data_IF_617118301249
#
_entry.id   IF_617118301249
#
_cell.length_a   1.000
_cell.length_b   1.000
_cell.length_c   1.000
_cell.angle_alpha   90.00
_cell.angle_beta   90.00
_cell.angle_gamma   90.00
#
_symmetry.space_group_name_H-M   'P 1'
#
loop_
_entity.id
_entity.type
_entity.pdbx_description
1 polymer ?
#
# COMPACT_ATOMS: atom_id res chain seq x y z
N UNK A 1 -1.64 21.01 15.45
CA UNK A 1 -2.45 20.96 14.66
C UNK A 1 -2.17 19.47 13.81
N UNK A 2 -2.44 18.09 13.66
CA UNK A 2 -1.90 17.20 12.84
C UNK A 2 -2.26 17.56 11.33
N UNK A 3 -1.58 17.53 10.32
CA UNK A 3 -2.12 17.68 9.28
C UNK A 3 -2.57 16.60 8.34
N UNK A 4 -3.61 16.73 7.86
CA UNK A 4 -4.56 15.67 7.49
C UNK A 4 -3.75 15.03 6.18
N UNK A 5 -3.62 13.41 6.33
CA UNK A 5 -2.84 12.31 5.37
C UNK A 5 -3.84 12.70 4.53
N UNK A 6 -3.41 12.87 3.65
CA UNK A 6 -4.30 12.38 2.25
C UNK A 6 -3.74 11.57 0.97
N UNK A 7 -3.97 10.56 0.73
CA UNK A 7 -2.95 9.93 -0.37
C UNK A 7 -3.76 10.29 -1.47
N UNK A 8 -3.11 10.73 -2.37
CA UNK A 8 -3.01 11.23 -4.17
C UNK A 8 -3.36 9.90 -5.10
N UNK A 9 -3.06 8.85 -4.34
CA UNK A 9 -2.84 7.28 -5.51
C UNK A 9 -2.62 6.41 -5.02
N UNK A 10 -3.46 5.40 -5.31
CA UNK A 10 -3.47 4.04 -5.07
C UNK A 10 -2.95 3.30 -5.96
N UNK A 11 -2.16 2.13 -5.61
CA UNK A 11 -1.48 1.16 -6.74
C UNK A 11 -2.13 0.04 -5.55
N UNK A 12 -3.07 -1.15 -7.23
CA UNK A 12 -3.36 -1.93 -6.82
C UNK A 12 -2.74 -3.69 -7.31
N UNK A 13 -1.84 -4.23 -6.79
CA UNK A 13 -1.25 -5.57 -7.25
C UNK A 13 -1.86 -6.78 -7.28
N UNK A 14 -2.57 -7.08 -8.04
CA UNK A 14 -3.04 -8.57 -8.21
C UNK A 14 -2.43 -9.57 -8.45
N UNK A 15 -2.65 -10.70 -7.66
CA UNK A 15 -1.90 -12.13 -7.78
C UNK A 15 -2.72 -12.82 -9.13
N UNK A 16 -1.71 -12.89 -10.17
CA UNK A 16 -1.97 -14.02 -11.80
C UNK A 16 -3.43 -14.83 -11.19
N UNK A 17 -3.67 -15.59 -10.43
CA UNK A 17 -4.47 -16.34 -9.87
C UNK A 17 -5.98 -15.99 -8.82
N UNK A 18 -5.99 -14.36 -8.89
CA UNK A 18 -7.54 -14.20 -8.55
C UNK A 18 -8.32 -13.64 -9.71
N UNK A 19 -8.40 -14.96 -10.70
CA UNK A 19 -9.41 -15.04 -11.30
C UNK A 19 -10.78 -15.89 -11.15
N UNK A 20 -11.34 -15.01 -9.95
CA UNK A 20 -12.37 -15.46 -9.35
C UNK A 20 -13.27 -14.05 -10.16
N UNK A 21 -14.48 -14.87 -10.56
CA UNK A 21 -15.01 -14.41 -11.90
C UNK A 21 -15.65 -13.20 -12.01
N UNK A 22 -15.50 -12.54 -12.56
CA UNK A 22 -16.09 -11.04 -13.33
C UNK A 22 -17.45 -11.27 -12.62
N UNK A 23 -18.44 -10.12 -12.06
CA UNK A 23 -19.05 -9.44 -11.65
C UNK A 23 -20.46 -9.72 -11.97
N UNK A 24 -21.51 -9.63 -10.94
CA UNK A 24 -22.79 -9.63 -11.07
C UNK A 24 -23.61 -8.68 -10.09
N UNK A 25 -22.90 -9.47 -8.89
CA UNK A 25 -23.69 -9.88 -7.35
C UNK A 25 -23.09 -7.93 -6.52
N UNK A 26 -24.17 -7.05 -6.63
CA UNK A 26 -24.21 -6.26 -5.99
C UNK A 26 -24.12 -5.69 -4.31
N UNK A 27 -23.77 -7.31 -3.78
CA UNK A 27 -23.15 -7.72 -2.39
C UNK A 27 -21.22 -7.62 -2.27
N UNK A 28 -20.97 -8.11 -3.18
CA UNK A 28 -19.76 -8.06 -3.89
C UNK A 28 -18.90 -6.70 -3.69
N UNK A 29 -19.74 -5.74 -4.10
CA UNK A 29 -19.40 -4.27 -4.48
C UNK A 29 -19.38 -3.47 -3.15
N UNK A 30 -20.66 -3.39 -2.04
CA UNK A 30 -20.58 -3.55 -0.90
C UNK A 30 -18.87 -3.56 0.01
N UNK A 31 -19.04 -5.40 0.19
CA UNK A 31 -17.96 -5.94 0.46
C UNK A 31 -16.41 -5.22 0.17
N UNK A 32 -16.33 -4.93 -1.75
CA UNK A 32 -14.89 -3.96 -1.50
C UNK A 32 -14.83 -2.53 -0.90
N UNK A 33 -16.17 -1.80 -0.79
CA UNK A 33 -15.54 -0.55 -0.46
C UNK A 33 -15.82 -0.50 1.20
N UNK A 34 -16.13 -1.74 1.80
CA UNK A 34 -15.39 -1.68 3.12
C UNK A 34 -13.64 -1.92 3.64
N UNK A 35 -13.67 -3.16 2.63
CA UNK A 35 -12.32 -3.44 2.58
C UNK A 35 -11.30 -2.41 2.36
N UNK A 36 -11.44 -1.52 1.10
CA UNK A 36 -11.08 -0.85 0.78
C UNK A 36 -10.85 0.91 2.06
N UNK A 37 -12.05 1.02 2.41
CA UNK A 37 -11.56 1.77 3.47
C UNK A 37 -10.93 1.67 4.73
N UNK A 38 -11.10 -0.03 5.27
CA UNK A 38 -10.07 -0.52 6.22
C UNK A 38 -8.38 -0.40 6.14
N UNK A 39 -8.03 -0.97 4.70
CA UNK A 39 -7.15 -0.54 3.88
C UNK A 39 -6.48 0.66 4.29
N UNK A 40 -7.79 1.46 3.56
CA UNK A 40 -6.85 2.74 3.57
C UNK A 40 -6.73 3.80 4.97
N UNK A 41 -7.75 3.10 6.04
CA UNK A 41 -7.48 3.79 7.44
C UNK A 41 -6.06 3.51 7.90
N UNK A 42 -5.94 2.13 7.88
CA UNK A 42 -4.57 1.60 8.39
C UNK A 42 -3.46 2.05 7.54
N UNK A 43 -3.61 2.60 6.33
CA UNK A 43 -2.34 3.09 5.20
C UNK A 43 -2.51 4.68 6.12
N UNK A 44 -3.51 5.22 6.24
CA UNK A 44 -2.87 6.75 7.47
C UNK A 44 -2.55 6.11 8.46
N UNK A 45 -2.90 5.13 9.39
CA UNK A 45 -2.19 5.22 10.33
C UNK A 45 -0.82 5.14 10.79
N UNK A 46 -0.58 4.18 9.85
CA UNK A 46 0.78 4.21 9.09
C UNK A 46 1.90 5.13 9.00
N UNK A 47 0.98 5.76 7.86
CA UNK A 47 1.84 7.24 7.55
C UNK A 47 1.46 8.44 8.38
N UNK A 48 1.20 8.41 9.30
CA UNK A 48 0.83 9.08 10.94
C UNK A 48 2.27 8.76 11.56
N UNK A 49 2.46 7.35 12.14
CA UNK A 49 2.97 6.91 13.29
C UNK A 49 4.72 6.41 12.61
N UNK A 50 4.49 6.22 11.42
CA UNK A 50 5.74 5.64 10.70
C UNK A 50 6.02 3.95 11.25
N UNK A 51 5.42 3.83 11.94
CA UNK A 51 5.67 2.31 12.21
C UNK A 51 5.18 1.19 11.68
N UNK A 52 5.61 0.00 11.48
CA UNK A 52 5.35 -1.27 11.03
C UNK A 52 3.96 -1.79 11.77
N UNK A 53 2.92 -2.40 10.88
CA UNK A 53 1.86 -2.57 11.11
C UNK A 53 1.61 -3.83 10.81
N UNK A 54 1.82 -4.83 11.47
CA UNK A 54 1.43 -6.29 11.44
C UNK A 54 0.23 -6.73 12.29
N UNK A 55 -0.83 -7.29 11.00
CA UNK A 55 -2.16 -7.71 11.81
C UNK A 55 -2.53 -8.95 11.45
N UNK A 56 -2.16 -10.22 12.62
CA UNK A 56 -1.98 -11.21 12.36
C UNK A 56 -3.64 -11.63 13.19
N UNK A 57 -4.91 -10.85 12.89
CA UNK A 57 -6.00 -11.39 13.69
C UNK A 57 -6.63 -12.10 12.28
N UNK A 58 -6.49 -13.47 12.64
CA UNK A 58 -7.49 -14.27 11.79
C UNK A 58 -8.85 -13.83 12.35
N UNK A 59 -9.43 -13.12 12.16
CA UNK A 59 -10.89 -13.05 12.47
C UNK A 59 -11.74 -13.97 11.61
N UNK A 60 -11.81 -15.75 12.28
CA UNK A 60 -12.73 -15.98 11.95
C UNK A 60 -14.14 -15.41 11.77
N UNK A 61 -13.80 -14.49 11.02
CA UNK A 61 -15.30 -14.02 10.52
C UNK A 61 -16.10 -14.94 9.63
N UNK A 62 -17.34 -15.34 10.78
CA UNK A 62 -18.42 -16.78 10.23
C UNK A 62 -18.09 -16.73 8.34
N UNK A 63 -18.32 -17.28 7.96
CA UNK A 63 -18.24 -17.25 6.45
C UNK A 63 -19.56 -16.81 6.00
N UNK A 64 -19.48 -15.71 4.80
CA UNK A 64 -20.02 -14.56 4.70
C UNK A 64 -19.87 -13.42 5.14
N UNK A 65 -19.12 -12.93 5.87
CA UNK A 65 -18.78 -11.18 6.09
C UNK A 65 -17.60 -10.51 5.92
N UNK A 66 -17.23 -9.84 4.73
CA UNK A 66 -16.18 -9.39 4.24
C UNK A 66 -15.07 -9.50 3.66
N UNK A 67 -14.87 -9.14 1.99
CA UNK A 67 -13.68 -10.17 1.34
C UNK A 67 -12.93 -10.51 1.92
N UNK A 68 -12.53 -11.27 2.14
CA UNK A 68 -11.30 -11.89 3.01
C UNK A 68 -10.10 -11.63 2.99
N UNK A 69 -10.05 -9.97 3.90
CA UNK A 69 -8.87 -9.95 4.62
C UNK A 69 -8.40 -10.29 5.92
N UNK A 70 -7.55 -11.89 5.94
CA UNK A 70 -7.11 -12.32 7.27
C UNK A 70 -6.01 -12.27 7.65
N UNK A 71 -4.83 -11.75 7.22
CA UNK A 71 -3.94 -11.31 7.40
C UNK A 71 -2.96 -9.77 6.55
N UNK A 72 -2.30 -8.89 6.92
CA UNK A 72 -2.41 -8.05 6.71
C UNK A 72 -1.17 -6.96 7.28
N UNK A 73 -0.07 -6.57 6.36
CA UNK A 73 1.44 -6.43 7.03
C UNK A 73 1.22 -5.25 6.01
N UNK A 74 1.73 -3.79 6.86
CA UNK A 74 1.87 -2.56 6.15
C UNK A 74 2.92 -1.86 6.83
N UNK A 75 3.89 -1.20 6.16
CA UNK A 75 5.06 -0.41 6.02
C UNK A 75 5.14 1.00 5.56
N UNK A 76 5.74 2.07 6.10
CA UNK A 76 5.82 2.59 5.06
C UNK A 76 6.99 2.70 4.37
N UNK A 77 6.98 3.67 3.07
CA UNK A 77 7.83 3.99 2.41
C UNK A 77 8.54 5.07 2.85
N UNK A 78 10.05 5.28 2.69
CA UNK A 78 10.64 6.09 2.77
C UNK A 78 11.88 6.88 2.15
N UNK A 79 11.70 8.18 1.92
CA UNK A 79 12.94 8.61 0.69
C UNK A 79 14.54 8.85 1.52
N UNK A 80 15.83 9.30 0.82
CA UNK A 80 16.52 9.40 1.41
C UNK A 80 16.81 10.04 2.49
N UNK A 81 15.85 11.28 2.49
CA UNK A 81 15.66 12.26 4.00
C UNK A 81 14.97 11.72 5.04
N UNK A 82 14.62 10.04 5.12
CA UNK A 82 13.71 9.71 5.98
C UNK A 82 12.21 10.27 5.73
N UNK A 83 12.06 11.00 4.90
CA UNK A 83 10.44 11.49 5.30
C UNK A 83 9.85 10.00 4.37
N UNK A 84 8.18 10.16 4.96
CA UNK A 84 7.73 8.89 4.41
C UNK A 84 6.88 10.11 3.12
N UNK A 85 7.03 8.85 2.46
CA UNK A 85 6.48 9.44 0.80
C UNK A 85 5.37 8.26 0.57
N UNK A 86 4.88 7.32 1.07
CA UNK A 86 4.44 6.39 0.45
C UNK A 86 3.77 5.69 1.74
N UNK A 87 2.78 4.88 1.62
CA UNK A 87 2.59 3.25 2.58
C UNK A 87 2.59 2.22 2.08
N UNK A 88 3.32 1.20 1.96
CA UNK A 88 3.07 0.07 1.04
C UNK A 88 2.68 -0.98 2.28
N UNK A 89 1.28 -1.72 1.43
CA UNK A 89 0.30 -3.00 2.19
C UNK A 89 0.45 -4.43 1.67
N UNK A 90 0.83 -5.52 2.38
CA UNK A 90 0.16 -6.59 1.78
C UNK A 90 -0.68 -7.27 2.50
N UNK A 91 -1.62 -7.75 1.55
CA UNK A 91 -2.73 -8.69 2.72
C UNK A 91 -2.86 -10.14 2.05
N UNK A 92 -2.79 -10.99 2.68
CA UNK A 92 -3.09 -12.10 2.56
C UNK A 92 -1.86 -13.27 2.08
N UNK A 93 -1.38 -13.59 3.19
CA UNK A 93 -0.15 -14.67 2.46
C UNK A 93 -1.15 -15.71 1.83
N UNK A 94 -0.46 -16.35 0.92
CA UNK A 94 -1.13 -17.04 0.15
C UNK A 94 -1.19 -18.80 0.57
N UNK A 95 -0.77 -18.95 1.73
CA UNK A 95 -0.65 -20.15 2.61
C UNK A 95 -1.55 -20.03 3.34
N UNK A 96 -2.23 -18.82 3.73
CA UNK A 96 -3.14 -18.60 4.81
C UNK A 96 -2.84 -18.21 5.78
N UNK A 97 -1.09 -18.02 6.50
CA UNK A 97 -0.87 -17.92 7.28
C UNK A 97 -0.46 -16.20 8.04
N UNK A 98 -0.35 -16.08 9.09
CA UNK A 98 -0.49 -14.64 9.50
C UNK A 98 1.48 -13.91 9.17
N UNK A 99 1.50 -13.03 9.07
CA UNK A 99 3.34 -12.63 8.67
C UNK A 99 4.05 -12.96 9.89
N UNK A 100 5.48 -13.64 9.53
CA UNK A 100 5.88 -13.87 10.43
C UNK A 100 6.90 -12.49 10.33
N UNK A 101 8.28 -12.58 11.37
CA UNK A 101 9.32 -12.19 10.90
C UNK A 101 10.22 -11.97 10.03
N UNK A 102 9.95 -13.38 9.45
CA UNK A 102 10.98 -13.44 7.85
C UNK A 102 10.30 -12.35 7.03
N UNK A 103 8.88 -12.36 7.03
CA UNK A 103 8.13 -11.64 5.84
C UNK A 103 8.37 -10.42 6.46
N UNK A 104 8.23 -10.00 7.72
CA UNK A 104 8.49 -8.42 7.88
C UNK A 104 9.94 -8.19 7.26
N UNK A 105 11.17 -9.00 7.43
CA UNK A 105 12.47 -8.52 6.69
C UNK A 105 12.60 -8.19 5.48
N UNK A 106 11.56 -8.95 4.82
CA UNK A 106 11.69 -9.40 3.72
C UNK A 106 10.94 -8.09 2.79
N UNK A 107 9.74 -7.38 3.64
CA UNK A 107 9.03 -6.66 3.02
C UNK A 107 9.81 -5.00 3.42
N UNK A 108 10.12 -4.88 4.86
CA UNK A 108 11.03 -3.91 5.04
C UNK A 108 12.20 -3.79 3.98
N UNK A 109 13.14 -4.98 3.70
CA UNK A 109 13.87 -4.72 2.37
C UNK A 109 12.94 -4.03 1.10
N UNK A 110 12.30 -4.80 0.68
CA UNK A 110 11.11 -4.23 -0.58
C UNK A 110 11.01 -2.28 -0.24
N UNK A 111 10.29 -2.19 1.08
CA UNK A 111 10.20 -0.71 1.06
C UNK A 111 11.06 0.28 0.96
N UNK A 112 12.30 -0.77 1.43
CA UNK A 112 13.31 0.44 1.19
C UNK A 112 13.90 0.80 -0.26
N UNK A 113 14.02 -0.19 -1.06
CA UNK A 113 14.19 -0.42 -2.26
C UNK A 113 12.49 0.30 -3.03
N UNK A 114 11.65 0.20 -2.97
CA UNK A 114 10.65 1.30 -3.66
C UNK A 114 11.17 3.06 -2.89
N UNK A 115 11.02 3.05 -1.99
CA UNK A 115 12.11 4.61 -1.43
C UNK A 115 13.11 4.98 -2.15
N UNK A 116 14.42 4.03 -2.62
CA UNK A 116 15.09 4.53 -3.66
C UNK A 116 14.63 4.39 -5.05
N UNK A 117 13.83 3.56 -5.57
CA UNK A 117 13.68 3.72 -6.94
C UNK A 117 12.80 5.37 -7.34
N UNK A 118 11.22 5.45 -6.26
CA UNK A 118 11.11 6.34 -6.54
C UNK A 118 11.56 7.97 -6.03
N UNK A 119 12.42 7.82 -5.90
CA UNK A 119 13.21 9.01 -5.52
C UNK A 119 13.74 9.61 -6.58
N UNK A 120 14.76 8.61 -7.24
CA UNK A 120 15.74 8.55 -8.24
C UNK A 120 14.41 9.01 -9.91
N UNK A 121 13.66 8.40 -10.03
CA UNK A 121 12.61 8.64 -10.63
C UNK A 121 12.20 10.14 -10.48
N UNK A 122 11.48 10.37 -9.33
CA UNK A 122 10.84 12.07 -9.20
C UNK A 122 12.40 12.85 -9.83
N UNK A 123 13.99 12.85 -9.14
CA UNK A 123 14.39 13.49 -9.49
C UNK A 123 14.54 13.89 -10.79
N UNK A 124 14.96 12.73 -11.57
CA UNK A 124 14.70 12.88 -13.17
C UNK A 124 14.12 13.45 -14.11
N UNK A 125 12.52 12.85 -13.84
CA UNK A 125 11.56 14.07 -13.78
C UNK A 125 11.39 15.59 -14.15
N UNK A 126 12.09 15.98 -12.61
CA UNK A 126 12.03 17.15 -12.09
C UNK A 126 13.25 17.97 -12.94
N UNK A 127 14.76 17.20 -13.13
CA UNK A 127 15.61 17.68 -14.40
C UNK A 127 15.27 18.17 -15.50
N UNK A 128 14.01 16.89 -16.13
CA UNK A 128 13.35 17.17 -17.78
C UNK A 128 12.22 18.24 -18.05
N UNK A 129 11.93 18.74 -16.46
CA UNK A 129 11.06 19.48 -16.74
C UNK A 129 11.45 20.50 -17.09
N UNK A 130 12.84 21.51 -15.79
CA UNK A 130 13.17 22.11 -15.55
C UNK A 130 14.15 22.48 -17.34
N UNK A 131 14.60 21.39 -18.09
CA UNK A 131 15.28 21.51 -19.41
C UNK A 131 13.96 21.98 -19.96
N UNK A 132 13.45 21.46 -20.15
CA UNK A 132 11.95 21.63 -21.71
C UNK A 132 11.52 23.19 -20.90
N UNK A 133 11.22 23.65 -19.75
CA UNK A 133 11.10 24.99 -19.49
C UNK A 133 11.90 25.89 -20.25
N UNK A 134 13.07 25.83 -19.93
CA UNK A 134 14.87 26.58 -21.15
C UNK A 134 14.70 26.74 -21.88
N UNK A 135 13.96 25.49 -22.63
CA UNK A 135 13.83 25.11 -24.11
C UNK A 135 13.21 26.12 -24.84
N UNK A 136 12.12 26.26 -24.21
CA UNK A 136 10.58 27.42 -24.58
C UNK A 136 11.25 29.04 -24.49
N UNK A 137 11.99 29.31 -23.50
CA UNK A 137 12.37 30.33 -23.39
C UNK A 137 13.53 31.12 -24.71
N UNK A 138 13.97 30.69 -25.17
CA UNK A 138 15.11 30.95 -26.10
C UNK A 138 14.35 31.18 -27.97
#
# INVERSE_FOLDING_TARGET
TSEIIKFSKLFELSSPQDNYNSCNNPRLQVEKSTVSRYLMSLAERVAESGEVVNVAECVEVEKGAVGNVRCLLAMPIRNRKYQIIGVASIINKINGSPFDETDEQLFEAFTIFCGLGIHNTLMYSEVEKAMARQKVTI
#
